data_IF_250447715458
#
_entry.id   IF_250447715458
#
_cell.length_a   1.000
_cell.length_b   1.000
_cell.length_c   1.000
_cell.angle_alpha   90.00
_cell.angle_beta   90.00
_cell.angle_gamma   90.00
#
_symmetry.space_group_name_H-M   'P 1'
#
loop_
_entity.id
_entity.type
_entity.pdbx_description
1 polymer ?
#
# COMPACT_ATOMS: atom_id res chain seq x y z
N UNK A 1 15.91 -22.51 -5.95
CA UNK A 1 14.78 -22.71 -7.08
C UNK A 1 14.73 -24.05 -7.76
N UNK A 2 16.06 -24.28 -8.48
CA UNK A 2 16.36 -25.47 -9.45
C UNK A 2 15.16 -26.54 -8.88
N UNK A 3 15.80 -27.20 -7.85
CA UNK A 3 15.23 -28.57 -7.56
C UNK A 3 13.81 -28.36 -7.44
N UNK A 4 13.15 -27.14 -6.65
CA UNK A 4 11.37 -27.01 -7.00
C UNK A 4 10.64 -27.18 -8.47
N UNK A 5 11.27 -26.60 -9.10
CA UNK A 5 11.19 -26.61 -10.93
C UNK A 5 11.46 -27.99 -10.87
N UNK A 6 12.77 -29.05 -10.82
CA UNK A 6 12.66 -30.30 -11.43
C UNK A 6 11.28 -31.22 -10.46
N UNK A 7 10.80 -30.87 -9.46
CA UNK A 7 10.25 -31.75 -8.37
C UNK A 7 8.41 -31.46 -9.11
N UNK A 8 8.13 -29.84 -9.42
CA UNK A 8 7.07 -30.03 -10.52
C UNK A 8 7.07 -30.15 -11.96
N UNK A 9 8.15 -29.96 -12.55
CA UNK A 9 8.21 -30.66 -13.61
C UNK A 9 8.06 -32.73 -13.76
N UNK A 10 8.31 -32.90 -12.40
CA UNK A 10 8.09 -34.18 -12.37
C UNK A 10 6.73 -34.62 -11.93
N UNK A 11 6.06 -33.87 -11.56
CA UNK A 11 4.45 -34.04 -11.07
C UNK A 11 3.82 -33.57 -12.37
N UNK A 12 4.14 -33.01 -13.23
CA UNK A 12 3.27 -32.79 -14.53
C UNK A 12 3.55 -33.83 -15.44
N UNK A 13 4.98 -34.21 -15.58
CA UNK A 13 4.98 -36.09 -16.48
C UNK A 13 4.25 -36.42 -16.04
N UNK A 14 3.27 -37.03 -14.89
CA UNK A 14 2.29 -37.67 -14.37
C UNK A 14 0.45 -37.08 -15.26
N UNK A 15 0.62 -35.75 -15.76
CA UNK A 15 -0.68 -35.52 -16.34
C UNK A 15 -1.83 -35.44 -15.08
N UNK A 16 -1.49 -34.47 -14.11
CA UNK A 16 -2.29 -34.86 -12.89
C UNK A 16 -3.42 -33.91 -13.62
N UNK A 17 -5.08 -33.97 -12.77
CA UNK A 17 -5.88 -33.38 -12.62
C UNK A 17 -5.87 -32.20 -11.78
N UNK A 18 -5.21 -32.52 -10.55
CA UNK A 18 -5.19 -31.72 -9.41
C UNK A 18 -3.59 -31.71 -9.24
N UNK A 19 -3.00 -30.70 -8.84
CA UNK A 19 -1.38 -30.04 -8.70
C UNK A 19 -1.62 -29.40 -7.05
N UNK A 20 -1.11 -30.40 -6.00
CA UNK A 20 -1.05 -29.68 -4.81
C UNK A 20 0.40 -29.10 -4.56
N UNK A 21 0.42 -27.97 -4.39
CA UNK A 21 1.86 -27.48 -3.86
C UNK A 21 1.81 -26.74 -2.47
N UNK A 22 3.15 -27.04 -1.57
CA UNK A 22 3.16 -26.42 -0.61
C UNK A 22 4.55 -25.60 -0.52
N UNK A 23 4.40 -24.07 -0.65
CA UNK A 23 4.87 -23.30 -0.84
C UNK A 23 5.94 -23.01 -1.98
N UNK A 24 5.36 -23.10 -3.23
CA UNK A 24 5.72 -22.99 -4.50
C UNK A 24 6.72 -22.10 -4.80
N UNK A 25 6.55 -21.32 -3.91
CA UNK A 25 7.68 -19.74 -4.20
C UNK A 25 8.58 -19.37 -3.80
N UNK A 26 8.42 -19.93 -2.35
CA UNK A 26 9.63 -20.15 -1.51
C UNK A 26 11.12 -20.12 -1.72
N UNK A 27 11.74 -19.18 -1.62
CA UNK A 27 13.42 -19.02 -1.92
C UNK A 27 13.55 -19.45 -3.03
N UNK A 28 12.81 -18.43 -4.02
CA UNK A 28 12.47 -18.30 -5.15
C UNK A 28 12.96 -16.91 -5.03
N UNK A 29 13.75 -16.19 -6.50
CA UNK A 29 13.53 -15.08 -6.76
C UNK A 29 12.55 -14.60 -7.09
N UNK A 30 12.77 -12.92 -7.32
CA UNK A 30 10.91 -12.67 -7.93
C UNK A 30 11.21 -12.75 -9.16
N UNK A 31 12.34 -13.09 -10.12
CA UNK A 31 11.99 -13.53 -11.80
C UNK A 31 11.94 -14.91 -11.75
N UNK A 32 11.92 -15.92 -10.86
CA UNK A 32 11.43 -17.40 -10.65
C UNK A 32 10.03 -17.60 -10.41
N UNK A 33 9.85 -16.68 -9.09
CA UNK A 33 8.09 -16.13 -9.31
C UNK A 33 7.55 -16.20 -10.06
N UNK A 34 7.73 -14.96 -10.86
CA UNK A 34 6.67 -14.63 -11.83
C UNK A 34 6.85 -15.94 -12.85
N UNK A 35 7.87 -16.09 -13.52
CA UNK A 35 8.00 -17.50 -14.10
C UNK A 35 7.21 -18.44 -14.11
N UNK A 36 7.41 -19.38 -12.76
CA UNK A 36 6.43 -19.79 -12.00
C UNK A 36 4.51 -19.83 -11.92
N UNK A 37 4.21 -18.84 -11.54
CA UNK A 37 3.38 -18.39 -11.71
C UNK A 37 2.40 -18.13 -12.90
N UNK A 38 3.60 -17.90 -13.96
CA UNK A 38 2.76 -17.72 -15.44
C UNK A 38 2.59 -19.25 -15.70
N UNK A 39 3.34 -20.20 -15.43
CA UNK A 39 3.23 -22.01 -15.76
C UNK A 39 2.06 -22.20 -15.17
N UNK A 40 2.06 -21.56 -14.10
CA UNK A 40 0.68 -22.73 -12.92
C UNK A 40 -0.51 -21.86 -13.77
N UNK A 41 -0.73 -20.65 -13.72
CA UNK A 41 -1.75 -19.98 -14.62
C UNK A 41 -1.85 -20.24 -16.05
N UNK A 42 -1.27 -20.68 -16.82
CA UNK A 42 -0.78 -21.04 -17.92
C UNK A 42 -1.79 -23.12 -18.00
N UNK A 43 -1.08 -23.86 -16.99
CA UNK A 43 -1.61 -25.26 -16.45
C UNK A 43 -3.25 -25.49 -16.07
N UNK A 44 -3.90 -24.36 -15.28
CA UNK A 44 -5.03 -23.90 -15.02
C UNK A 44 -5.85 -23.11 -16.00
N UNK A 45 -5.61 -22.73 -17.01
CA UNK A 45 -6.36 -21.85 -17.60
C UNK A 45 -6.43 -22.81 -19.24
N UNK A 46 -5.70 -23.16 -19.47
CA UNK A 46 -5.28 -24.11 -20.59
C UNK A 46 -5.31 -25.49 -20.87
N UNK A 47 -5.07 -25.96 -19.77
CA UNK A 47 -4.98 -27.83 -19.88
C UNK A 47 -5.77 -27.67 -18.56
N UNK A 48 -6.39 -27.10 -17.97
CA UNK A 48 -7.65 -26.96 -17.05
C UNK A 48 -7.06 -28.20 -15.73
N UNK A 49 -5.93 -28.12 -15.66
CA UNK A 49 -5.73 -28.19 -14.18
C UNK A 49 -5.96 -27.59 -13.00
N UNK A 50 -6.43 -28.43 -11.81
CA UNK A 50 -6.97 -27.78 -10.68
C UNK A 50 -5.74 -27.62 -9.73
N UNK A 51 -5.20 -26.10 -9.62
CA UNK A 51 -4.30 -26.09 -8.75
C UNK A 51 -4.65 -25.57 -7.13
N UNK A 52 -4.02 -26.48 -6.56
CA UNK A 52 -4.06 -25.82 -5.03
C UNK A 52 -2.57 -25.53 -4.15
N UNK A 53 -2.15 -24.71 -3.88
CA UNK A 53 -1.26 -24.59 -3.36
C UNK A 53 -0.93 -23.37 -2.04
N UNK A 54 0.02 -23.44 -0.94
CA UNK A 54 0.30 -22.62 0.14
C UNK A 54 1.00 -21.24 -0.70
N UNK A 55 0.74 -20.40 0.14
CA UNK A 55 1.15 -19.06 -0.12
C UNK A 55 1.41 -18.10 0.58
N UNK A 56 2.31 -17.39 1.51
CA UNK A 56 2.56 -16.57 2.27
C UNK A 56 2.53 -14.76 1.64
N UNK A 57 2.96 -15.28 0.58
CA UNK A 57 2.85 -13.41 -0.30
C UNK A 57 1.45 -13.31 -0.72
N UNK A 58 0.59 -12.44 0.23
CA UNK A 58 -0.31 -11.75 -0.17
C UNK A 58 -0.81 -11.29 -1.09
N UNK A 59 -0.15 -10.71 -2.05
CA UNK A 59 0.03 -10.03 -3.56
C UNK A 59 0.05 -10.84 -4.57
N UNK A 60 0.76 -12.03 -3.83
CA UNK A 60 0.92 -13.04 -5.19
C UNK A 60 -0.30 -13.79 -5.44
N UNK A 61 -0.68 -14.13 -4.09
CA UNK A 61 -1.58 -15.08 -3.96
C UNK A 61 -3.20 -13.62 -4.77
N UNK A 62 -3.47 -12.57 -4.41
CA UNK A 62 -4.51 -11.93 -4.86
C UNK A 62 -4.19 -12.29 -6.14
N UNK A 63 -2.88 -12.16 -6.93
CA UNK A 63 -2.86 -11.80 -8.36
C UNK A 63 -2.59 -13.04 -9.56
N UNK A 64 -2.67 -14.55 -8.61
CA UNK A 64 -2.80 -16.07 -9.24
C UNK A 64 -4.15 -16.77 -8.86
N UNK A 65 -4.58 -16.57 -7.68
CA UNK A 65 -5.52 -17.26 -7.25
C UNK A 65 -7.45 -16.87 -7.98
N UNK A 66 -8.00 -18.04 -8.10
CA UNK A 66 -9.34 -17.61 -8.79
C UNK A 66 -10.09 -17.44 -7.07
N UNK A 67 -9.55 -18.64 -5.83
CA UNK A 67 -10.08 -18.31 -4.46
C UNK A 67 -8.95 -18.50 -4.14
N UNK A 68 -9.50 -17.59 -2.69
CA UNK A 68 -8.53 -17.85 -1.66
C UNK A 68 -8.77 -18.73 0.07
N UNK A 69 -8.14 -19.15 0.36
CA UNK A 69 -8.39 -20.00 2.17
C UNK A 69 -7.51 -19.17 2.91
N UNK A 70 -8.01 -18.81 3.80
CA UNK A 70 -7.34 -18.06 5.26
C UNK A 70 -7.39 -18.86 6.08
N UNK A 71 -6.46 -19.44 6.61
CA UNK A 71 -5.97 -20.47 7.77
C UNK A 71 -5.34 -19.63 8.78
N UNK A 72 -6.21 -19.80 9.76
CA UNK A 72 -5.66 -19.18 10.86
C UNK A 72 -5.65 -20.59 12.22
N UNK A 73 -5.40 -20.26 13.58
CA UNK A 73 -5.01 -21.00 14.59
C UNK A 73 -6.39 -21.68 14.95
N UNK A 74 -7.26 -21.47 13.82
CA UNK A 74 -8.45 -22.21 14.46
C UNK A 74 -9.04 -22.95 13.58
N UNK A 75 -8.10 -23.07 12.19
CA UNK A 75 -8.79 -23.63 11.18
C UNK A 75 -9.13 -22.48 10.08
N UNK A 76 -10.00 -22.94 8.93
CA UNK A 76 -10.12 -21.78 8.37
C UNK A 76 -11.29 -20.82 8.20
N UNK A 77 -10.83 -19.89 8.35
CA UNK A 77 -11.49 -18.56 9.20
C UNK A 77 -11.96 -17.72 7.99
N UNK A 78 -11.46 -17.52 6.27
CA UNK A 78 -11.95 -17.12 5.59
C UNK A 78 -11.57 -17.84 4.13
N UNK A 79 -12.87 -17.36 3.13
CA UNK A 79 -12.75 -18.45 1.99
C UNK A 79 -13.39 -17.46 1.01
N UNK A 80 -13.30 -17.51 -0.04
CA UNK A 80 -13.69 -16.35 -1.23
C UNK A 80 -12.35 -16.17 -2.36
N UNK A 81 -13.23 -15.27 -3.04
CA UNK A 81 -12.53 -14.11 -4.11
C UNK A 81 -11.48 -13.49 -3.57
N UNK A 82 -10.55 -13.23 -4.21
CA UNK A 82 -9.23 -12.51 -3.63
C UNK A 82 -9.88 -11.05 -3.13
N UNK A 83 -10.45 -10.45 -4.04
CA UNK A 83 -11.27 -8.98 -3.47
C UNK A 83 -12.00 -9.25 -2.38
N UNK A 84 -12.64 -10.39 -1.85
CA UNK A 84 -13.50 -10.70 -0.56
C UNK A 84 -12.51 -11.03 0.12
N UNK A 85 -11.26 -11.72 0.25
CA UNK A 85 -10.74 -12.11 1.01
C UNK A 85 -9.62 -11.23 1.79
N UNK A 86 -8.60 -10.34 0.95
CA UNK A 86 -8.14 -10.17 1.47
C UNK A 86 -7.73 -8.59 1.65
N UNK A 87 -9.14 -7.90 2.56
CA UNK A 87 -9.53 -6.83 2.70
C UNK A 87 -8.90 -6.33 4.16
N UNK A 88 -8.41 -4.87 4.55
CA UNK A 88 -7.94 -5.10 5.85
C UNK A 88 -7.94 -5.38 7.03
N UNK A 89 -9.54 -5.64 7.47
CA UNK A 89 -10.35 -6.58 8.85
C UNK A 89 -9.76 -7.41 8.40
N UNK A 90 -10.02 -8.12 7.82
CA UNK A 90 -9.51 -9.58 7.46
C UNK A 90 -8.03 -10.43 7.41
N UNK A 91 -6.65 -9.64 6.78
CA UNK A 91 -5.76 -9.23 7.02
C UNK A 91 -5.62 -9.06 8.28
N UNK A 92 -5.43 -7.89 9.12
CA UNK A 92 -5.48 -7.52 10.16
C UNK A 92 -6.06 -8.71 11.58
N UNK A 93 -7.17 -9.32 11.30
CA UNK A 93 -7.04 -10.76 11.91
C UNK A 93 -6.78 -11.90 11.80
N UNK A 94 -6.31 -12.36 10.62
CA UNK A 94 -5.75 -13.35 10.24
C UNK A 94 -4.11 -13.75 10.72
N UNK A 95 -3.77 -12.09 10.89
CA UNK A 95 -2.06 -12.11 11.11
C UNK A 95 -2.30 -11.96 12.73
N UNK A 96 -3.19 -11.44 13.49
CA UNK A 96 -3.20 -10.66 14.69
C UNK A 96 -2.47 -9.38 14.73
N UNK A 97 -2.53 -8.64 13.60
CA UNK A 97 -1.85 -7.40 13.54
C UNK A 97 -2.28 -6.15 14.48
N UNK A 98 -1.60 -6.10 15.69
CA UNK A 98 -1.88 -5.05 16.22
C UNK A 98 -0.99 -2.99 16.04
N UNK A 99 -0.20 -3.54 15.28
CA UNK A 99 0.53 -2.26 14.95
C UNK A 99 0.98 -2.30 13.50
N UNK A 100 0.58 -1.33 12.69
CA UNK A 100 0.63 -1.41 11.28
C UNK A 100 -0.83 -1.41 10.46
N UNK A 101 -0.77 -1.18 9.39
CA UNK A 101 -2.40 -1.37 8.72
C UNK A 101 -1.68 -2.32 6.86
N UNK A 102 -2.63 -2.88 6.65
CA UNK A 102 -2.65 -3.55 5.04
C UNK A 102 -3.36 -2.72 4.33
N UNK A 103 -2.22 -2.14 3.70
CA UNK A 103 -3.19 -1.52 2.46
C UNK A 103 -4.00 -2.48 1.41
N UNK A 104 -5.03 -2.54 1.36
CA UNK A 104 -5.78 -3.41 0.19
C UNK A 104 -5.94 -2.58 -1.24
N UNK A 105 -5.64 -1.50 -1.35
CA UNK A 105 -5.36 -1.17 -2.67
C UNK A 105 -3.57 -0.81 -2.86
N UNK A 106 -2.92 -0.98 -2.79
CA UNK A 106 -1.97 -1.53 -3.26
C UNK A 106 -1.25 -2.60 -2.76
N UNK A 107 -1.99 -3.70 -1.84
CA UNK A 107 -1.37 -4.69 -1.78
C UNK A 107 -0.75 -4.85 -0.40
N UNK A 108 -0.29 -3.73 -0.19
CA UNK A 108 1.40 -3.66 0.81
C UNK A 108 0.76 -3.44 2.34
N UNK A 109 1.79 -3.78 3.37
CA UNK A 109 1.66 -3.19 4.73
C UNK A 109 2.73 -1.84 4.85
N UNK A 110 1.82 -0.90 5.52
CA UNK A 110 2.34 -0.30 6.26
C UNK A 110 2.44 -0.07 7.36
N UNK A 111 4.02 0.42 7.75
CA UNK A 111 4.09 0.92 9.47
C UNK A 111 3.18 1.67 10.35
N UNK A 112 2.85 1.37 11.40
CA UNK A 112 2.39 2.32 12.23
C UNK A 112 3.10 3.81 12.11
N UNK A 113 2.16 4.73 12.23
CA UNK A 113 2.43 6.12 11.92
C UNK A 113 3.32 6.26 13.00
N UNK A 114 4.00 7.59 12.90
CA UNK A 114 5.06 8.04 13.65
C UNK A 114 3.89 8.74 14.90
N UNK A 115 4.38 8.92 16.47
CA UNK A 115 3.39 9.40 17.35
C UNK A 115 3.95 11.13 17.59
N UNK A 116 3.15 11.62 17.87
CA UNK A 116 3.34 13.08 18.36
C UNK A 116 3.09 14.13 17.36
N UNK A 117 3.28 15.35 17.91
CA UNK A 117 2.87 16.63 17.01
C UNK A 117 3.08 16.67 15.72
N UNK A 118 2.68 16.90 14.64
CA UNK A 118 3.36 16.98 13.32
C UNK A 118 4.39 18.07 13.29
N UNK A 119 5.69 17.07 12.71
CA UNK A 119 6.37 18.45 12.83
C UNK A 119 6.49 18.97 11.39
N UNK A 120 7.00 18.29 10.41
CA UNK A 120 6.57 18.69 8.71
C UNK A 120 5.04 18.80 8.35
N UNK A 121 5.23 19.45 7.44
CA UNK A 121 3.70 19.69 6.10
C UNK A 121 3.99 18.98 5.10
N UNK A 122 3.50 18.36 4.45
CA UNK A 122 3.67 17.62 3.19
C UNK A 122 2.61 17.94 2.20
N UNK A 123 3.12 18.80 0.97
CA UNK A 123 1.89 19.03 0.15
C UNK A 123 1.77 17.63 -0.59
N UNK A 124 0.66 17.07 -0.51
CA UNK A 124 0.38 16.34 -1.13
C UNK A 124 -0.58 16.38 -2.85
N UNK A 125 -0.25 14.69 -3.82
CA UNK A 125 -1.22 14.75 -4.94
C UNK A 125 -0.98 14.41 -6.01
N UNK A 126 -1.66 13.85 -6.74
CA UNK A 126 -1.37 12.68 -7.74
C UNK A 126 -0.30 11.37 -7.35
N UNK A 127 -0.47 10.78 -6.43
CA UNK A 127 0.53 9.90 -5.82
C UNK A 127 2.13 10.49 -5.33
N UNK A 128 2.61 11.68 -5.40
CA UNK A 128 3.80 11.81 -5.50
C UNK A 128 4.41 11.91 -4.08
N UNK A 129 3.28 12.62 -3.05
CA UNK A 129 3.73 12.54 -1.55
C UNK A 129 4.20 10.97 -0.84
N UNK A 130 3.71 9.61 -1.33
CA UNK A 130 3.60 8.52 -0.69
C UNK A 130 4.96 8.13 -0.46
N UNK A 131 5.72 8.67 -1.10
CA UNK A 131 7.18 8.30 -0.87
C UNK A 131 7.86 8.89 0.06
N UNK A 132 7.89 10.25 0.07
CA UNK A 132 8.07 11.32 1.54
C UNK A 132 7.28 10.83 2.68
N UNK A 133 6.12 10.36 2.97
CA UNK A 133 5.26 9.78 3.57
C UNK A 133 6.00 8.67 4.44
N UNK A 134 6.25 7.96 3.42
CA UNK A 134 7.40 6.41 4.05
C UNK A 134 8.10 6.55 5.01
N UNK A 135 9.63 7.84 4.05
CA UNK A 135 10.31 7.89 4.41
C UNK A 135 10.16 8.74 5.90
N UNK A 136 9.37 9.72 5.91
CA UNK A 136 9.41 10.37 7.48
C UNK A 136 8.66 9.31 8.64
N UNK A 137 8.28 8.51 8.12
CA UNK A 137 7.42 7.48 8.61
C UNK A 137 8.58 6.64 9.38
N UNK A 138 10.01 6.01 8.14
CA UNK A 138 11.36 5.82 8.88
C UNK A 138 11.89 5.97 9.69
N UNK A 139 11.98 7.78 9.57
CA UNK A 139 12.52 8.19 10.47
C UNK A 139 11.88 8.86 11.91
N UNK A 140 10.34 8.02 12.11
CA UNK A 140 9.85 8.48 13.42
C UNK A 140 9.40 9.94 13.31
N UNK A 141 9.22 10.75 12.33
CA UNK A 141 9.17 12.27 12.47
C UNK A 141 7.31 12.18 11.52
N UNK A 142 6.58 12.37 13.01
CA UNK A 142 5.36 12.86 12.61
C UNK A 142 4.92 13.94 11.85
N UNK A 143 4.07 13.75 10.62
CA UNK A 143 3.67 14.95 9.95
C UNK A 143 2.60 15.32 9.30
N UNK A 144 2.04 16.35 9.17
CA UNK A 144 0.28 16.37 8.36
C UNK A 144 0.52 16.66 6.95
N UNK A 145 -0.62 16.51 6.28
CA UNK A 145 -0.52 16.44 4.49
C UNK A 145 -1.55 16.85 4.41
N UNK A 146 -2.19 17.43 3.43
CA UNK A 146 -2.96 17.83 2.42
C UNK A 146 -1.99 19.39 1.23
N UNK A 147 -3.45 19.80 0.86
CA UNK A 147 -4.90 19.83 0.96
C UNK A 147 -5.28 18.76 -0.74
N UNK A 148 -5.26 17.37 0.13
CA UNK A 148 -5.97 16.42 -0.60
C UNK A 148 -7.13 16.12 -1.28
N UNK A 149 -7.54 16.54 -2.65
CA UNK A 149 -8.48 15.50 -2.86
C UNK A 149 -9.11 14.29 -2.25
N UNK A 150 -10.50 13.76 -1.90
CA UNK A 150 -10.75 13.18 -1.22
C UNK A 150 -10.55 11.66 -1.83
N UNK A 151 -10.02 11.68 -3.24
CA UNK A 151 -9.80 10.74 -4.42
C UNK A 151 -8.26 10.73 -4.55
N UNK A 152 -7.90 11.51 -4.29
CA UNK A 152 -6.13 11.25 -4.63
C UNK A 152 -5.58 9.92 -4.17
N UNK A 153 -4.52 9.82 -4.81
CA UNK A 153 -3.80 8.83 -4.85
C UNK A 153 -2.24 8.25 -3.63
N UNK A 154 -2.76 9.86 -3.19
CA UNK A 154 -1.85 9.93 -2.08
C UNK A 154 -2.77 9.57 -0.56
N UNK A 155 -4.23 9.57 -0.79
CA UNK A 155 -5.00 9.41 0.32
C UNK A 155 -4.90 8.28 1.27
N UNK A 156 -4.79 6.89 0.48
CA UNK A 156 -4.59 5.95 1.22
C UNK A 156 -3.25 5.77 2.24
N UNK A 157 -2.27 5.78 1.42
CA UNK A 157 -0.74 6.20 2.27
C UNK A 157 -1.19 7.02 3.36
N UNK A 158 -1.39 8.53 2.99
CA UNK A 158 -2.02 9.69 3.92
C UNK A 158 -2.61 8.86 5.13
N UNK A 159 -3.74 8.22 5.13
CA UNK A 159 -4.94 7.98 6.23
C UNK A 159 -4.15 7.07 7.17
N UNK A 160 -2.75 6.17 7.23
CA UNK A 160 -2.40 5.44 7.67
C UNK A 160 -1.29 6.09 8.55
N UNK A 161 -0.51 6.85 7.92
CA UNK A 161 1.09 7.28 8.01
C UNK A 161 1.17 8.79 8.45
N UNK A 162 0.09 9.86 8.44
CA UNK A 162 -0.22 11.26 8.62
C UNK A 162 -0.77 11.02 9.73
N UNK A 163 -0.12 11.54 10.74
CA UNK A 163 -1.13 12.65 12.02
C UNK A 163 -2.01 13.16 11.62
N UNK A 164 -2.23 13.79 10.95
CA UNK A 164 -3.54 14.71 10.63
C UNK A 164 -3.04 14.95 8.62
N UNK A 165 -4.64 14.85 8.15
CA UNK A 165 -4.86 14.64 6.68
C UNK A 165 -5.66 16.02 7.02
N UNK A 166 -5.75 16.71 5.78
CA UNK A 166 -6.61 18.15 5.09
C UNK A 166 -6.58 17.44 3.61
N UNK A 167 -8.08 17.60 3.49
CA UNK A 167 -9.01 17.00 2.56
C UNK A 167 -9.96 18.25 1.67
N UNK A 168 -10.37 18.11 0.74
CA UNK A 168 -11.15 18.91 -0.25
C UNK A 168 -12.08 17.73 -0.92
N UNK A 169 -13.29 18.15 -1.14
CA UNK A 169 -13.90 17.36 -1.92
C UNK A 169 -13.54 17.08 -3.44
N UNK A 170 -13.36 15.77 -3.93
CA UNK A 170 -12.77 16.04 -5.51
C UNK A 170 -13.59 16.26 -6.73
N UNK A 171 -12.71 17.47 -7.14
CA UNK A 171 -12.49 18.68 -8.05
C UNK A 171 -13.11 19.93 -7.44
N UNK A 172 -13.37 19.69 -6.53
CA UNK A 172 -13.37 21.22 -5.76
C UNK A 172 -12.39 21.71 -5.26
N UNK A 173 -12.22 23.22 -5.30
CA UNK A 173 -11.16 24.04 -4.27
C UNK A 173 -11.57 23.61 -3.49
N UNK A 174 -10.26 23.97 -2.13
CA UNK A 174 -10.55 23.80 -0.88
C UNK A 174 -11.44 24.99 -0.39
N UNK A 175 -11.97 24.94 0.49
CA UNK A 175 -12.51 25.92 1.80
C UNK A 175 -12.05 27.00 1.96
N UNK A 176 -12.60 28.00 2.23
CA UNK A 176 -11.38 29.06 3.38
C UNK A 176 -11.40 28.19 4.60
N UNK A 177 -12.55 27.56 5.15
CA UNK A 177 -11.49 26.71 6.57
C UNK A 177 -10.42 25.88 6.22
N UNK A 178 -10.70 25.18 5.32
CA UNK A 178 -9.87 24.25 5.49
C UNK A 178 -8.46 24.82 4.41
N UNK A 179 -8.71 26.21 4.16
CA UNK A 179 -7.00 26.91 3.93
C UNK A 179 -6.56 27.17 5.12
N UNK A 180 -7.62 27.89 5.78
CA UNK A 180 -7.50 28.76 7.26
C UNK A 180 -6.69 27.35 7.94
N UNK A 181 -7.32 26.20 8.24
CA UNK A 181 -6.43 25.10 8.72
C UNK A 181 -5.31 24.52 8.27
N UNK A 182 -5.00 24.95 7.05
CA UNK A 182 -3.85 24.39 6.46
C UNK A 182 -2.73 25.41 7.36
N UNK A 183 -3.21 26.52 6.89
CA UNK A 183 -1.65 28.15 7.06
C UNK A 183 -1.60 27.57 8.94
N UNK A 184 -2.59 27.36 9.52
CA UNK A 184 -1.98 27.17 11.01
C UNK A 184 -1.49 26.14 11.64
N UNK A 185 -2.01 24.69 10.33
CA UNK A 185 -1.48 23.59 10.44
C UNK A 185 0.31 23.96 10.47
N UNK A 186 0.56 24.50 9.31
CA UNK A 186 1.65 24.48 8.79
C UNK A 186 2.81 25.66 9.53
N UNK A 187 2.34 26.52 10.39
CA UNK A 187 2.86 27.05 11.38
C UNK A 187 3.29 26.68 12.28
N UNK A 188 2.22 25.70 12.31
CA UNK A 188 2.73 24.61 13.94
C UNK A 188 4.02 23.25 13.66
N UNK A 189 3.86 23.24 12.32
CA UNK A 189 4.79 22.10 11.93
C UNK A 189 6.47 22.95 11.74
N UNK A 190 6.32 24.29 11.03
CA UNK A 190 7.62 24.72 11.26
C UNK A 190 8.71 24.68 9.76
N UNK A 191 8.00 23.31 9.20
CA UNK A 191 8.63 23.08 8.21
C UNK A 191 7.60 22.38 7.01
N UNK A 192 7.66 23.12 5.60
CA UNK A 192 7.28 22.79 4.24
C UNK A 192 8.05 22.07 3.56
N UNK A 193 7.25 20.26 3.25
CA UNK A 193 7.96 19.74 2.40
C UNK A 193 7.62 19.48 1.55
N UNK A 194 7.52 19.95 0.02
CA UNK A 194 7.36 19.59 -1.39
C UNK A 194 7.72 18.60 -2.11
N UNK A 195 7.20 17.72 -2.23
CA UNK A 195 7.24 16.40 -3.01
C UNK A 195 8.12 16.70 -5.04
N UNK A 196 9.23 15.59 -4.86
CA UNK A 196 9.86 15.65 -6.35
C UNK A 196 8.62 15.76 -7.25
N UNK A 197 8.39 16.13 -8.41
CA UNK A 197 7.63 16.42 -9.50
C UNK A 197 6.04 16.66 -9.13
N UNK A 198 5.64 17.27 -8.11
CA UNK A 198 4.68 17.70 -7.80
C UNK A 198 4.05 18.66 -8.87
N UNK A 199 2.87 18.34 -9.16
CA UNK A 199 2.15 19.69 -10.01
C UNK A 199 1.27 20.44 -8.85
N UNK A 200 1.64 21.56 -8.65
CA UNK A 200 1.19 22.52 -7.94
C UNK A 200 -0.21 22.53 -8.12
N UNK A 201 -1.51 22.65 -7.65
CA UNK A 201 -2.39 23.51 -7.87
C UNK A 201 -2.33 25.02 -7.26
N UNK A 202 -3.34 26.15 -7.69
CA UNK A 202 -3.50 27.19 -6.90
C UNK A 202 -2.89 27.55 -5.68
N UNK A 203 -3.58 26.79 -4.83
CA UNK A 203 -4.10 26.71 -3.04
C UNK A 203 -2.03 25.77 -3.00
N UNK A 204 -1.82 25.50 -3.89
CA UNK A 204 -0.29 24.92 -2.80
C UNK A 204 0.28 26.24 -2.72
N UNK A 205 0.47 26.29 -4.11
CA UNK A 205 0.84 27.76 -4.24
C UNK A 205 1.25 29.22 -3.33
N UNK A 206 -0.38 29.25 -2.59
CA UNK A 206 -0.69 30.24 -1.84
C UNK A 206 -0.09 29.56 -0.57
N UNK A 207 -0.15 28.51 -0.19
CA UNK A 207 0.28 27.69 1.12
C UNK A 207 2.11 27.93 0.84
N UNK A 208 2.99 27.81 -0.11
CA UNK A 208 4.45 27.98 -0.20
C UNK A 208 4.58 29.71 -0.01
N UNK A 209 3.77 30.66 -0.89
CA UNK A 209 3.28 31.75 -0.54
C UNK A 209 3.90 32.30 0.89
N UNK A 210 2.75 31.17 1.67
CA UNK A 210 1.90 31.52 3.10
C UNK A 210 3.44 31.37 3.83
N UNK A 211 3.94 30.60 3.50
CA UNK A 211 5.53 29.83 4.08
C UNK A 211 6.53 30.65 4.47
N UNK A 212 6.51 31.17 2.97
CA UNK A 212 7.29 32.09 2.69
C UNK A 212 7.43 33.66 3.25
N UNK A 213 6.21 34.07 3.94
CA UNK A 213 5.92 35.07 4.27
C UNK A 213 6.08 34.85 5.64
N UNK A 214 5.98 34.23 6.53
CA UNK A 214 6.00 33.52 7.73
C UNK A 214 7.27 33.01 8.42
N UNK A 215 8.35 32.64 7.31
CA UNK A 215 9.87 32.24 7.83
C UNK A 215 9.58 30.66 8.05
N UNK A 216 8.66 30.08 7.66
CA UNK A 216 8.59 28.68 7.48
C UNK A 216 9.66 28.03 6.78
N UNK A 217 9.93 27.02 7.24
CA UNK A 217 11.31 26.63 6.17
C UNK A 217 10.65 25.55 5.31
N UNK A 218 10.94 26.10 4.04
CA UNK A 218 10.95 25.67 2.81
C UNK A 218 11.76 24.30 2.10
N UNK A 219 11.26 22.71 1.80
CA UNK A 219 12.60 22.18 1.32
C UNK A 219 11.80 21.18 -0.12
N UNK A 220 12.47 21.10 -0.74
CA UNK A 220 12.28 20.06 -1.94
C UNK A 220 12.48 18.38 -1.23
N UNK A 221 11.92 17.46 -1.85
CA UNK A 221 11.76 16.46 -0.79
C UNK A 221 11.52 15.20 -1.62
#
# INVERSE_FOLDING_TARGET
GQRQRVMIARALCQQPRVLVLDEPTSFLDIRYKIELSAILLHLAREQGVTIVMSLHEIDLAARVSDLVMGIGTHGVEMFGAPEAVFTEENITQLYGISSGVYDALSGSMELPRAEGAPYAFVLGGMGKATTVYRRLTREGTPFATGILAENDMDIPAARHLAARILTTAPFAPPSEAVLTEARQTLLNCGTLLIPDGLEAHAWDDELICFAQEHCVEVRHA
#
